data_IF_930987406658
#
_entry.id   IF_930987406658
#
_cell.length_a   1.000
_cell.length_b   1.000
_cell.length_c   1.000
_cell.angle_alpha   90.00
_cell.angle_beta   90.00
_cell.angle_gamma   90.00
#
_symmetry.space_group_name_H-M   'P 1'
#
loop_
_entity.id
_entity.type
_entity.pdbx_description
1 polymer ?
#
# COMPACT_ATOMS: atom_id res chain seq x y z
N UNK A 1 26.58 18.57 -4.20
CA UNK A 1 26.81 19.90 -3.33
C UNK A 1 25.53 20.20 -3.39
N UNK A 2 24.92 20.63 -1.90
CA UNK A 2 25.50 20.44 -0.62
C UNK A 2 24.52 21.47 0.22
N UNK A 3 24.07 20.30 1.03
CA UNK A 3 23.12 20.80 2.17
C UNK A 3 23.64 21.54 3.46
N UNK A 4 24.79 21.58 3.03
CA UNK A 4 25.67 22.35 4.09
C UNK A 4 26.61 23.45 3.51
N UNK A 5 26.66 23.65 2.60
CA UNK A 5 27.48 24.55 1.87
C UNK A 5 26.22 25.93 1.31
N UNK A 6 24.95 25.80 1.97
CA UNK A 6 23.82 26.56 1.48
C UNK A 6 23.67 26.97 2.68
N UNK A 7 24.16 28.13 3.22
CA UNK A 7 24.32 28.55 4.87
C UNK A 7 22.59 29.47 5.38
N UNK A 8 21.54 29.31 4.24
CA UNK A 8 20.84 29.98 3.61
C UNK A 8 19.23 29.11 3.93
N UNK A 9 19.31 27.74 4.28
CA UNK A 9 18.14 27.03 4.05
C UNK A 9 18.25 26.07 5.32
N UNK A 10 18.42 26.16 6.89
CA UNK A 10 18.79 24.92 7.73
C UNK A 10 17.18 24.77 8.08
N UNK A 11 16.19 25.05 6.96
CA UNK A 11 14.71 24.68 7.36
C UNK A 11 14.91 23.32 6.48
N UNK A 12 15.60 22.61 5.75
CA UNK A 12 15.27 21.69 4.59
C UNK A 12 15.87 20.94 5.54
N UNK A 13 16.80 20.92 6.45
CA UNK A 13 17.21 19.39 7.45
C UNK A 13 16.24 19.48 8.31
N UNK A 14 15.73 20.14 8.87
CA UNK A 14 14.29 20.08 9.74
C UNK A 14 12.98 19.67 9.05
N UNK A 15 12.80 19.52 7.74
CA UNK A 15 11.89 19.32 6.77
C UNK A 15 11.79 17.92 6.72
N UNK A 16 13.32 17.20 6.09
CA UNK A 16 13.48 15.97 5.80
C UNK A 16 14.04 15.04 7.36
N UNK A 17 14.42 16.10 8.35
CA UNK A 17 14.53 15.38 9.68
C UNK A 17 12.69 14.71 9.43
N UNK A 18 11.82 16.01 9.57
CA UNK A 18 10.24 15.97 9.95
C UNK A 18 9.42 15.10 8.94
N UNK A 19 9.84 14.78 7.64
CA UNK A 19 9.75 13.87 6.98
C UNK A 19 9.72 12.25 7.56
N UNK A 20 11.50 12.06 7.59
CA UNK A 20 11.42 10.49 8.16
C UNK A 20 10.56 10.31 9.78
N UNK A 21 10.48 10.91 10.81
CA UNK A 21 9.09 11.17 11.56
C UNK A 21 8.13 10.75 10.94
N UNK A 22 7.50 11.33 9.90
CA UNK A 22 6.31 11.23 9.31
C UNK A 22 6.59 9.70 8.55
N UNK A 23 7.02 9.57 8.48
CA UNK A 23 7.41 7.98 7.46
C UNK A 23 7.27 7.15 8.96
N UNK A 24 7.86 7.10 9.86
CA UNK A 24 8.34 6.59 11.11
C UNK A 24 6.86 6.67 11.53
N UNK A 25 6.11 7.36 12.06
CA UNK A 25 4.78 7.48 12.53
C UNK A 25 3.48 6.97 11.44
N UNK A 26 3.42 7.11 10.75
CA UNK A 26 2.60 6.86 9.60
C UNK A 26 3.16 5.19 9.54
N UNK A 27 3.84 4.59 9.90
CA UNK A 27 4.32 3.25 9.85
C UNK A 27 3.93 2.42 10.91
N UNK A 28 3.61 3.11 12.35
CA UNK A 28 3.54 2.68 13.76
C UNK A 28 2.20 2.74 13.67
N UNK A 29 1.48 3.76 13.09
CA UNK A 29 0.31 4.24 12.99
C UNK A 29 -0.95 2.83 12.18
N UNK A 30 -0.09 2.85 11.26
CA UNK A 30 -0.36 1.67 9.92
C UNK A 30 -0.37 -0.02 11.06
N UNK A 31 1.12 -0.14 11.80
CA UNK A 31 0.98 -1.50 11.85
C UNK A 31 -0.09 -1.76 13.61
N UNK A 32 -0.10 -0.42 14.18
CA UNK A 32 -1.22 -0.68 15.14
C UNK A 32 -2.09 -1.12 15.10
N UNK A 33 -2.66 -0.54 14.27
CA UNK A 33 -4.14 -0.24 12.93
C UNK A 33 -4.19 -1.88 12.50
N UNK A 34 -3.51 -2.82 12.22
CA UNK A 34 -3.24 -3.53 11.30
C UNK A 34 -1.62 -4.70 11.50
N UNK A 35 -2.08 -5.63 12.29
CA UNK A 35 -0.73 -6.12 12.94
C UNK A 35 -0.32 -7.20 11.74
N UNK A 36 -1.32 -7.69 10.93
CA UNK A 36 -1.05 -9.01 10.26
C UNK A 36 -0.66 -7.83 8.39
N UNK A 37 -0.71 -6.50 8.60
CA UNK A 37 0.12 -6.00 7.31
C UNK A 37 1.09 -5.56 6.99
N UNK A 38 2.08 -5.76 6.19
CA UNK A 38 3.23 -5.36 6.07
C UNK A 38 3.24 -4.08 5.45
N UNK A 39 2.42 -3.40 4.96
CA UNK A 39 2.36 -1.57 4.71
C UNK A 39 3.12 -0.99 5.99
N UNK A 40 3.04 -1.27 7.32
CA UNK A 40 3.47 -0.43 8.06
C UNK A 40 4.73 -0.55 8.36
N UNK A 41 5.36 -2.25 8.37
CA UNK A 41 7.01 -2.40 8.25
C UNK A 41 7.38 -1.91 7.10
N UNK A 42 7.39 -1.71 5.80
CA UNK A 42 7.63 -0.80 4.84
C UNK A 42 7.81 0.32 4.89
N UNK A 43 7.21 0.97 5.77
CA UNK A 43 6.95 2.79 5.98
C UNK A 43 8.41 3.19 6.86
N UNK A 44 8.34 1.43 8.07
CA UNK A 44 9.16 2.01 9.04
C UNK A 44 10.32 1.79 8.61
N UNK A 45 10.59 1.07 7.78
CA UNK A 45 12.24 0.81 7.51
C UNK A 45 12.41 2.11 5.94
N UNK A 46 11.13 2.62 5.62
CA UNK A 46 11.46 3.71 4.88
C UNK A 46 11.71 4.88 5.70
N UNK A 47 11.53 5.32 7.10
CA UNK A 47 11.91 6.24 7.64
C UNK A 47 13.58 6.15 7.92
N UNK A 48 13.72 5.03 7.92
CA UNK A 48 15.46 4.73 8.30
C UNK A 48 15.96 4.50 7.22
N UNK A 49 15.73 4.44 6.12
CA UNK A 49 16.18 4.67 4.55
C UNK A 49 16.22 5.93 3.94
N UNK A 50 15.26 7.00 4.75
CA UNK A 50 15.14 8.10 4.69
C UNK A 50 16.14 8.87 5.31
N UNK A 51 16.92 8.57 6.66
CA UNK A 51 17.78 8.77 7.12
C UNK A 51 19.27 8.71 6.30
N UNK A 52 18.68 7.55 6.28
CA UNK A 52 19.88 6.84 5.62
C UNK A 52 20.69 7.70 4.36
N UNK A 53 19.40 8.18 3.69
CA UNK A 53 19.50 8.96 2.41
C UNK A 53 20.42 10.33 2.65
N UNK A 54 19.95 11.20 3.89
CA UNK A 54 20.06 12.12 4.50
C UNK A 54 21.53 12.08 4.80
N UNK A 55 22.74 10.88 5.03
CA UNK A 55 23.82 10.97 5.78
C UNK A 55 24.59 10.84 4.53
N UNK A 56 24.32 11.25 2.98
CA UNK A 56 25.08 11.96 1.54
C UNK A 56 25.28 13.27 2.10
N UNK A 57 24.80 14.05 3.19
CA UNK A 57 25.20 15.41 3.60
C UNK A 57 26.15 15.57 4.85
N UNK A 58 26.56 13.88 5.10
CA UNK A 58 27.44 14.47 6.54
C UNK A 58 28.89 14.37 6.19
N UNK A 59 29.62 15.53 7.13
CA UNK A 59 31.20 15.74 6.80
C UNK A 59 32.08 14.55 7.06
N UNK A 60 31.74 13.03 7.60
CA UNK A 60 32.74 12.11 7.83
C UNK A 60 32.00 11.40 6.31
N UNK A 61 33.09 10.78 5.64
CA UNK A 61 33.39 10.64 4.02
C UNK A 61 32.94 9.17 4.33
N UNK A 62 32.87 8.28 5.41
CA UNK A 62 32.12 7.22 4.99
C UNK A 62 30.86 6.96 5.27
N UNK A 63 30.06 8.32 6.01
CA UNK A 63 28.85 8.31 6.10
C UNK A 63 27.58 8.79 4.72
N UNK A 64 28.32 9.78 4.42
CA UNK A 64 28.32 10.07 3.23
C UNK A 64 28.56 9.17 2.29
N UNK A 65 29.10 8.16 1.93
CA UNK A 65 29.44 7.32 0.85
C UNK A 65 27.84 6.20 0.91
N UNK A 66 27.83 6.04 2.47
CA UNK A 66 26.61 4.97 2.63
C UNK A 66 25.86 6.31 1.86
N UNK A 67 24.97 7.40 1.92
CA UNK A 67 23.88 8.20 1.97
C UNK A 67 23.86 8.44 0.53
N UNK A 68 25.26 8.34 -0.26
CA UNK A 68 25.15 8.65 -1.89
C UNK A 68 24.88 7.05 -2.44
N UNK A 69 25.07 6.07 -1.84
CA UNK A 69 24.59 4.60 -2.20
C UNK A 69 23.05 4.57 -2.25
N UNK A 70 22.41 4.77 -0.93
CA UNK A 70 21.08 4.84 -0.66
C UNK A 70 20.15 5.85 -1.46
N UNK A 71 20.71 7.00 -1.74
CA UNK A 71 19.90 7.81 -1.33
C UNK A 71 18.66 8.21 -2.52
N UNK A 72 18.69 7.21 -3.40
CA UNK A 72 17.70 7.28 -4.28
C UNK A 72 16.45 5.53 -3.83
N UNK A 73 16.63 5.00 -3.31
CA UNK A 73 15.85 4.25 -2.06
C UNK A 73 14.69 4.96 -1.69
N UNK A 74 14.52 6.20 -0.96
CA UNK A 74 13.37 6.52 -0.72
C UNK A 74 12.10 6.16 -1.87
N UNK A 75 12.66 6.70 -2.87
CA UNK A 75 11.74 6.32 -4.22
C UNK A 75 11.35 5.01 -4.56
N UNK A 76 12.33 4.27 -4.65
CA UNK A 76 11.79 2.79 -4.53
C UNK A 76 11.40 2.11 -3.69
N UNK A 77 11.22 3.01 -2.56
CA UNK A 77 10.20 2.21 -1.47
C UNK A 77 9.00 2.94 -1.65
N UNK A 78 8.67 4.23 -2.27
CA UNK A 78 7.60 4.47 -2.26
C UNK A 78 6.51 4.02 -3.45
N UNK A 79 7.43 3.38 -4.78
CA UNK A 79 6.81 2.33 -5.46
C UNK A 79 6.38 1.07 -5.14
N UNK A 80 7.56 0.55 -3.84
CA UNK A 80 7.12 -0.62 -3.85
C UNK A 80 5.76 -0.39 -2.81
N UNK A 81 5.53 0.86 -1.64
CA UNK A 81 4.95 0.97 -1.25
C UNK A 81 3.09 0.62 -1.70
N UNK A 82 3.41 1.51 -3.32
CA UNK A 82 2.15 1.35 -4.30
C UNK A 82 1.86 0.27 -4.70
N UNK A 83 2.62 -0.78 -5.28
CA UNK A 83 2.60 -2.20 -5.37
C UNK A 83 2.10 -2.78 -4.50
N UNK A 84 2.65 -2.74 -3.04
CA UNK A 84 2.17 -3.86 -2.11
C UNK A 84 0.83 -3.40 -1.73
N UNK A 85 0.32 -2.26 -1.65
CA UNK A 85 -1.14 -1.69 -1.46
C UNK A 85 -2.29 -2.55 -2.40
N UNK A 86 -3.42 -2.58 -1.36
CA UNK A 86 -3.88 -2.27 0.29
C UNK A 86 -2.66 -3.44 1.04
N UNK A 87 -2.67 -4.80 0.61
CA UNK A 87 -2.09 -5.79 1.28
C UNK A 87 -0.89 -6.18 1.90
N UNK A 88 -0.32 -5.19 1.18
CA UNK A 88 1.47 -4.92 2.06
C UNK A 88 1.71 -6.29 0.67
N UNK A 89 1.77 -6.74 0.03
CA UNK A 89 2.44 -7.86 -0.56
C UNK A 89 2.16 -7.44 -2.35
N UNK A 90 3.19 -7.90 -2.94
CA UNK A 90 3.23 -7.77 -3.87
C UNK A 90 2.62 -8.69 -4.92
N UNK A 91 1.42 -8.38 -5.42
CA UNK A 91 0.71 -9.16 -6.03
C UNK A 91 1.26 -9.75 -7.62
N UNK A 92 1.11 -10.61 -8.18
CA UNK A 92 1.62 -10.79 -9.65
C UNK A 92 2.86 -11.05 -10.09
N UNK A 93 2.92 -11.49 -10.79
CA UNK A 93 4.96 -11.21 -11.33
C UNK A 93 5.12 -10.09 -11.85
N UNK A 94 4.24 -9.10 -12.60
CA UNK A 94 4.73 -7.58 -13.15
C UNK A 94 5.49 -6.71 -12.02
N UNK A 95 4.34 -6.69 -10.99
CA UNK A 95 4.49 -5.81 -9.65
C UNK A 95 5.98 -6.22 -9.02
N UNK A 96 6.45 -7.65 -9.11
CA UNK A 96 7.60 -8.04 -8.23
C UNK A 96 8.73 -7.68 -9.44
N UNK A 97 8.83 -7.82 -10.46
CA UNK A 97 9.59 -7.28 -11.49
C UNK A 97 9.85 -5.90 -11.42
N UNK A 98 8.98 -4.81 -11.81
CA UNK A 98 8.73 -3.88 -11.35
C UNK A 98 9.42 -3.31 -9.84
N UNK A 99 9.16 -3.52 -8.96
CA UNK A 99 9.92 -3.36 -7.71
C UNK A 99 11.13 -3.79 -7.65
N UNK A 100 11.30 -5.05 -8.47
CA UNK A 100 12.66 -5.60 -8.66
C UNK A 100 13.46 -4.42 -8.88
N UNK A 101 13.61 -4.40 -10.43
CA UNK A 101 13.94 -3.70 -11.36
C UNK A 101 14.04 -2.23 -10.78
N UNK A 102 13.44 -1.11 -10.12
CA UNK A 102 13.25 0.28 -9.15
C UNK A 102 14.17 -0.32 -8.31
N UNK A 103 14.61 -1.22 -7.35
CA UNK A 103 15.55 -0.79 -6.30
C UNK A 103 16.73 -1.48 -6.99
N UNK A 104 16.95 -2.06 -8.20
CA UNK A 104 18.02 -2.42 -8.90
C UNK A 104 18.53 -1.11 -9.50
N UNK A 105 17.41 -0.24 -10.04
CA UNK A 105 18.40 0.78 -10.57
C UNK A 105 18.51 1.76 -9.54
N UNK A 106 17.87 1.84 -8.49
CA UNK A 106 18.46 2.67 -7.26
C UNK A 106 19.67 2.46 -6.68
N UNK A 107 20.05 1.07 -6.63
CA UNK A 107 21.41 1.07 -6.13
C UNK A 107 22.41 0.52 -6.63
N UNK A 108 22.30 -0.39 -8.22
CA UNK A 108 23.58 -0.21 -9.40
C UNK A 108 23.47 0.54 -10.63
N UNK A 109 22.13 1.16 -11.17
CA UNK A 109 22.08 1.74 -12.33
C UNK A 109 22.68 3.56 -11.40
N UNK A 110 22.70 4.08 -10.47
CA UNK A 110 23.24 4.97 -9.83
C UNK A 110 24.60 5.37 -9.42
N UNK A 111 25.21 3.82 -9.80
CA UNK A 111 26.93 4.05 -9.44
C UNK A 111 27.74 4.64 -10.17
N UNK A 112 27.65 4.74 -11.57
CA UNK A 112 28.02 5.66 -11.99
C UNK A 112 28.40 7.09 -11.72
N UNK A 113 27.11 7.56 -11.22
CA UNK A 113 27.12 9.29 -10.76
C UNK A 113 28.42 9.14 -9.72
N UNK A 114 28.27 8.50 -8.41
CA UNK A 114 29.30 8.31 -7.86
C UNK A 114 30.67 8.14 -7.45
N UNK A 115 30.42 7.00 -8.69
CA UNK A 115 32.16 6.07 -8.76
C UNK A 115 33.00 6.77 -10.02
N UNK A 116 32.57 7.63 -10.71
CA UNK A 116 33.11 8.31 -12.01
C UNK A 116 32.71 9.69 -12.23
N UNK A 117 32.03 10.66 -11.21
CA UNK A 117 31.78 12.17 -11.53
C UNK A 117 33.07 12.94 -10.62
N UNK A 118 33.30 14.03 -10.82
CA UNK A 118 34.80 14.66 -10.45
C UNK A 118 33.58 15.57 -9.07
N UNK A 119 34.53 15.16 -7.66
CA UNK A 119 34.40 15.59 -6.31
C UNK A 119 34.32 15.29 -5.68
N UNK A 120 34.67 16.44 -4.39
CA UNK A 120 35.09 15.99 -2.56
C UNK A 120 34.53 14.95 -1.68
N UNK A 121 33.14 14.98 -1.92
CA UNK A 121 32.37 14.36 -1.42
C UNK A 121 32.07 12.74 -1.41
N UNK A 122 32.28 12.65 -3.04
CA UNK A 122 32.37 11.46 -3.49
C UNK A 122 33.53 10.95 -4.05
N UNK A 123 35.03 11.73 -3.47
CA UNK A 123 36.53 11.27 -3.56
C UNK A 123 36.86 9.43 -2.66
N UNK A 124 36.17 9.53 -1.64
CA UNK A 124 36.57 8.21 -0.85
C UNK A 124 35.49 6.57 -1.95
N UNK A 125 34.86 7.21 -2.94
CA UNK A 125 34.25 6.40 -3.33
C UNK A 125 34.71 6.51 -5.05
N UNK A 126 35.32 7.08 -5.52
CA UNK A 126 35.59 8.01 -6.95
C UNK A 126 36.92 6.91 -7.18
N UNK A 127 36.00 6.13 -8.47
CA UNK A 127 37.62 5.29 -9.06
C UNK A 127 38.24 6.09 -10.40
N UNK A 128 37.74 6.71 -10.83
CA UNK A 128 38.64 7.28 -11.95
C UNK A 128 37.67 8.68 -12.22
N UNK A 129 37.85 9.44 -12.74
CA UNK A 129 37.54 10.44 -13.40
C UNK A 129 36.82 10.67 -15.18
N UNK A 130 35.79 10.02 -14.83
CA UNK A 130 35.26 9.59 -16.63
C UNK A 130 33.91 10.04 -16.86
N UNK A 131 33.65 11.59 -17.12
CA UNK A 131 32.05 11.97 -17.80
C UNK A 131 31.59 11.54 -18.67
N UNK A 132 32.00 10.29 -19.62
CA UNK A 132 31.42 9.74 -20.68
C UNK A 132 30.47 8.36 -19.41
N UNK A 133 31.61 8.15 -18.75
CA UNK A 133 30.14 6.96 -18.10
C UNK A 133 29.09 7.57 -16.94
N UNK A 134 29.77 8.92 -16.16
CA UNK A 134 28.67 9.75 -15.91
C UNK A 134 27.14 10.11 -16.91
N UNK A 135 27.70 10.29 -18.13
CA UNK A 135 26.67 10.46 -18.83
C UNK A 135 25.93 9.59 -19.47
N UNK A 136 26.83 8.29 -19.69
CA UNK A 136 26.07 7.81 -20.20
C UNK A 136 25.23 6.68 -19.16
N UNK A 137 25.62 6.79 -18.21
CA UNK A 137 24.76 6.13 -16.99
C UNK A 137 23.58 7.06 -16.39
N UNK A 138 23.66 8.04 -16.53
CA UNK A 138 22.68 9.28 -16.12
C UNK A 138 21.35 8.98 -17.34
N UNK A 139 22.11 9.18 -18.70
CA UNK A 139 21.21 8.45 -19.78
C UNK A 139 20.34 7.17 -19.55
N UNK A 140 21.15 6.34 -19.12
CA UNK A 140 20.49 4.85 -19.21
C UNK A 140 19.68 4.97 -17.59
N UNK A 141 19.65 5.61 -16.57
CA UNK A 141 19.24 6.23 -15.58
C UNK A 141 17.84 6.59 -15.90
N UNK A 142 17.97 7.79 -16.57
CA UNK A 142 16.16 8.39 -16.52
C UNK A 142 15.81 7.78 -17.73
N UNK A 143 16.28 6.97 -18.56
CA UNK A 143 15.33 5.68 -19.39
C UNK A 143 14.55 4.69 -18.55
N UNK A 144 15.75 4.15 -18.57
CA UNK A 144 14.88 2.89 -17.39
C UNK A 144 14.27 3.51 -16.41
N UNK A 145 14.67 4.68 -15.55
CA UNK A 145 13.94 4.97 -14.53
C UNK A 145 12.56 5.21 -14.79
N UNK A 146 12.24 5.87 -16.08
CA UNK A 146 11.27 6.58 -16.27
C UNK A 146 10.64 5.44 -16.96
N UNK A 147 10.81 4.29 -17.90
CA UNK A 147 9.76 3.64 -18.07
C UNK A 147 9.15 2.70 -16.61
N UNK A 148 9.90 2.44 -15.88
CA UNK A 148 9.67 1.61 -14.50
C UNK A 148 8.65 2.72 -14.17
N UNK A 149 8.76 4.28 -14.15
CA UNK A 149 7.71 5.21 -13.51
C UNK A 149 6.31 4.89 -13.90
N UNK A 150 6.59 4.95 -15.49
CA UNK A 150 5.24 4.77 -16.42
C UNK A 150 4.63 3.42 -16.26
N UNK A 151 5.87 2.48 -16.26
CA UNK A 151 4.62 1.16 -15.94
C UNK A 151 4.48 0.68 -14.82
N UNK A 152 4.77 1.30 -13.97
CA UNK A 152 4.41 1.58 -12.50
C UNK A 152 2.73 1.93 -12.48
N UNK A 153 2.39 3.45 -13.07
CA UNK A 153 1.54 4.24 -13.49
C UNK A 153 0.26 3.48 -14.21
N UNK A 154 1.26 2.61 -15.19
CA UNK A 154 -0.37 1.61 -16.15
C UNK A 154 -0.58 0.73 -15.25
N UNK A 155 0.33 -0.03 -14.63
CA UNK A 155 -0.47 -0.94 -13.98
C UNK A 155 -1.30 -0.51 -12.41
N UNK A 156 -0.60 0.60 -11.81
CA UNK A 156 -1.52 0.69 -10.93
C UNK A 156 -2.79 1.50 -11.72
N UNK A 157 -2.99 1.97 -12.83
CA UNK A 157 -4.02 2.05 -13.46
C UNK A 157 -4.99 0.79 -13.64
N UNK A 158 -4.62 -0.13 -14.51
CA UNK A 158 -5.03 -0.96 -14.68
C UNK A 158 -5.71 -1.77 -13.47
N UNK A 159 -5.11 -2.00 -12.87
CA UNK A 159 -5.82 -2.14 -11.76
C UNK A 159 -7.00 -1.62 -10.84
N UNK A 160 -6.75 -0.44 -10.82
CA UNK A 160 -7.96 0.14 -10.61
C UNK A 160 -9.13 -0.02 -11.30
N UNK A 161 -8.73 -0.02 -12.65
CA UNK A 161 -10.33 -0.31 -13.69
C UNK A 161 -10.44 -1.72 -13.71
N UNK A 162 -9.62 -2.83 -12.91
CA UNK A 162 -10.62 -3.73 -12.74
C UNK A 162 -11.03 -3.68 -11.33
N UNK A 163 -11.11 -2.83 -10.60
CA UNK A 163 -11.67 -2.72 -9.24
C UNK A 163 -13.01 -2.70 -8.96
N UNK A 164 -13.93 -3.20 -8.31
CA UNK A 164 -15.24 -2.81 -8.16
C UNK A 164 -15.57 -1.41 -7.16
N UNK A 165 -16.35 -0.72 -7.48
CA UNK A 165 -17.22 0.86 -7.59
C UNK A 165 -16.62 1.22 -6.28
N UNK A 166 -17.33 0.41 -4.90
CA UNK A 166 -17.05 0.37 -3.74
C UNK A 166 -15.17 0.61 -3.52
N UNK A 167 -14.50 -0.18 -4.07
CA UNK A 167 -13.45 -0.33 -3.23
C UNK A 167 -12.61 1.25 -4.30
N UNK A 168 -13.36 1.21 -5.46
CA UNK A 168 -12.35 2.48 -6.10
C UNK A 168 -12.43 4.01 -5.36
N UNK A 169 -13.76 3.99 -4.51
CA UNK A 169 -14.31 5.32 -4.17
C UNK A 169 -13.19 5.60 -3.23
N UNK A 170 -13.05 4.36 -2.74
CA UNK A 170 -11.81 4.45 -1.20
C UNK A 170 -10.49 4.39 -1.50
N UNK A 171 -10.21 3.86 -2.42
CA UNK A 171 -8.21 3.61 -3.25
C UNK A 171 -7.90 4.27 -4.25
N UNK A 172 -8.78 5.01 -4.78
CA UNK A 172 -8.49 6.22 -5.91
C UNK A 172 -7.94 7.04 -5.47
N UNK A 173 -8.38 8.04 -4.53
CA UNK A 173 -7.32 9.07 -4.34
C UNK A 173 -6.04 9.03 -3.79
N UNK A 174 -6.02 8.22 -3.10
CA UNK A 174 -4.27 7.35 -2.83
C UNK A 174 -3.81 7.10 -3.65
N UNK A 175 -4.52 6.29 -4.89
CA UNK A 175 -3.61 5.52 -6.15
C UNK A 175 -3.27 6.52 -7.18
N UNK A 176 -4.42 7.34 -6.80
CA UNK A 176 -4.21 8.61 -8.10
C UNK A 176 -2.96 9.68 -7.60
N UNK A 177 -2.59 9.74 -6.23
CA UNK A 177 -1.91 10.84 -5.68
C UNK A 177 -0.43 10.05 -5.49
N UNK A 178 0.19 8.77 -5.62
CA UNK A 178 0.48 7.84 -5.67
C UNK A 178 1.27 8.03 -6.86
N UNK A 179 0.49 7.78 -7.78
CA UNK A 179 1.00 7.91 -9.52
C UNK A 179 1.26 8.69 -9.21
N UNK A 180 0.28 10.13 -9.58
CA UNK A 180 1.10 11.36 -9.65
C UNK A 180 2.13 12.05 -8.56
N UNK A 181 2.66 11.38 -7.94
CA UNK A 181 3.71 11.47 -6.84
C UNK A 181 5.17 10.81 -7.76
N UNK A 182 4.78 9.31 -8.15
CA UNK A 182 5.69 8.73 -8.68
C UNK A 182 6.09 9.37 -10.60
N UNK A 183 5.03 9.68 -11.31
CA UNK A 183 5.41 10.47 -12.81
C UNK A 183 5.82 11.68 -12.39
N UNK A 184 5.32 12.14 -11.86
CA UNK A 184 6.12 13.86 -11.64
C UNK A 184 7.24 14.01 -11.10
N UNK A 185 7.94 12.61 -10.55
CA UNK A 185 9.33 12.79 -10.34
C UNK A 185 10.14 13.12 -11.78
N UNK A 186 10.05 12.12 -12.62
CA UNK A 186 11.02 13.01 -13.97
C UNK A 186 10.61 14.04 -14.24
N UNK A 187 9.32 14.61 -14.24
CA UNK A 187 8.92 15.91 -14.81
C UNK A 187 9.50 17.00 -13.79
N UNK A 188 9.49 16.81 -12.72
CA UNK A 188 10.01 17.81 -11.74
C UNK A 188 11.48 18.19 -12.00
N UNK A 189 12.15 17.34 -12.19
CA UNK A 189 13.64 17.26 -12.59
C UNK A 189 13.89 18.25 -13.90
N UNK A 190 13.09 18.19 -14.85
CA UNK A 190 12.92 19.09 -15.91
C UNK A 190 12.66 20.43 -15.83
N UNK A 191 11.07 20.17 -15.07
CA UNK A 191 10.85 21.69 -14.74
C UNK A 191 11.49 22.42 -13.85
N UNK A 192 12.16 22.50 -13.05
CA UNK A 192 13.11 22.90 -11.69
C UNK A 192 14.82 22.41 -11.96
N UNK A 193 14.47 22.76 -13.76
CA UNK A 193 16.53 22.45 -13.64
C UNK A 193 17.20 23.76 -13.60
N UNK A 194 18.13 24.19 -13.11
CA UNK A 194 18.73 24.98 -12.27
C UNK A 194 18.27 25.84 -11.00
N UNK A 195 17.37 24.85 -10.30
CA UNK A 195 16.87 25.43 -9.08
C UNK A 195 16.76 23.81 -8.23
N UNK A 196 17.85 23.45 -7.51
CA UNK A 196 18.24 22.04 -6.80
C UNK A 196 17.40 22.77 -5.86
N UNK A 197 17.34 23.58 -4.85
CA UNK A 197 16.87 23.68 -3.45
C UNK A 197 15.59 23.93 -3.81
N UNK A 198 14.51 24.19 -5.00
CA UNK A 198 13.58 23.82 -5.10
C UNK A 198 12.83 22.07 -5.55
N UNK A 199 13.30 21.87 -6.16
CA UNK A 199 13.38 20.27 -6.45
C UNK A 199 13.59 19.21 -5.03
N UNK A 200 14.31 19.73 -4.95
CA UNK A 200 14.89 19.00 -3.39
C UNK A 200 13.69 18.98 -2.56
N UNK A 201 12.98 20.33 -2.14
CA UNK A 201 11.89 20.31 -1.64
C UNK A 201 11.03 19.81 -2.13
N UNK A 202 10.44 20.07 -3.48
CA UNK A 202 9.28 19.22 -3.95
C UNK A 202 9.33 17.97 -3.44
N UNK A 203 10.52 17.12 -4.11
CA UNK A 203 10.95 16.06 -3.85
C UNK A 203 10.71 15.57 -2.24
N UNK A 204 10.68 16.27 -1.31
CA UNK A 204 10.90 16.12 -0.02
C UNK A 204 9.72 15.95 -0.24
N UNK A 205 8.19 17.43 -0.26
CA UNK A 205 7.34 17.56 0.10
C UNK A 205 6.37 15.77 -0.41
N UNK A 206 6.51 15.90 -1.78
CA UNK A 206 5.91 14.67 -2.39
C UNK A 206 6.17 13.48 -2.14
N UNK A 207 7.15 12.67 -1.71
CA UNK A 207 7.77 11.08 -0.98
C UNK A 207 7.00 11.75 0.56
N UNK A 208 6.70 12.63 1.11
CA UNK A 208 6.65 12.68 2.55
C UNK A 208 4.98 12.45 2.62
N UNK A 209 4.29 13.11 1.59
CA UNK A 209 2.71 13.10 1.63
C UNK A 209 2.44 11.43 1.05
N UNK A 210 2.95 10.64 0.70
CA UNK A 210 2.93 9.21 0.41
C UNK A 210 2.59 8.71 1.96
N UNK A 211 3.43 8.71 2.72
CA UNK A 211 3.18 7.70 3.78
C UNK A 211 1.60 8.56 4.52
N UNK A 212 1.60 9.52 4.62
CA UNK A 212 0.43 10.36 5.10
C UNK A 212 -0.67 10.40 4.61
N UNK A 213 -0.98 10.21 3.24
CA UNK A 213 -2.41 9.58 2.38
C UNK A 213 -2.09 8.11 2.45
N UNK A 214 -1.13 7.28 2.92
CA UNK A 214 -1.55 5.68 3.19
C UNK A 214 -1.96 5.45 4.50
N UNK A 215 -1.75 6.18 5.92
CA UNK A 215 -2.01 6.29 6.78
C UNK A 215 -3.50 6.84 7.08
N UNK A 216 -3.77 7.98 6.35
CA UNK A 216 -4.91 8.45 6.36
C UNK A 216 -6.13 7.84 5.68
N UNK A 217 -5.78 6.33 4.34
CA UNK A 217 -6.65 5.84 4.04
C UNK A 217 -6.84 4.70 4.52
N UNK A 218 -5.94 4.34 5.38
CA UNK A 218 -5.41 3.22 6.78
C UNK A 218 -6.19 3.24 7.53
N UNK A 219 -6.63 4.82 8.50
CA UNK A 219 -7.29 5.33 9.36
C UNK A 219 -8.70 5.76 9.29
N UNK A 220 -9.18 6.19 7.93
CA UNK A 220 -10.55 6.50 7.32
C UNK A 220 -11.28 5.46 7.16
N UNK A 221 -10.07 4.36 6.78
CA UNK A 221 -11.17 2.91 7.11
C UNK A 221 -12.22 2.02 7.00
N UNK A 222 -12.93 2.94 5.92
CA UNK A 222 -14.02 2.35 5.36
C UNK A 222 -14.39 0.59 4.86
N UNK A 223 -13.51 0.30 5.98
CA UNK A 223 -13.24 -1.45 5.78
C UNK A 223 -14.34 -1.89 7.00
N UNK A 224 -15.81 -1.78 6.88
CA UNK A 224 -16.29 -2.58 7.88
C UNK A 224 -17.60 -3.29 6.88
N UNK A 225 -18.29 -4.51 7.27
CA UNK A 225 -17.43 -5.32 7.99
C UNK A 225 -17.36 -6.82 7.79
N UNK A 226 -17.06 -7.09 5.93
CA UNK A 226 -17.16 -8.26 5.69
C UNK A 226 -16.00 -9.53 6.24
N UNK A 227 -15.23 -9.17 7.27
CA UNK A 227 -14.36 -10.13 7.47
C UNK A 227 -14.84 -10.99 8.84
N UNK A 228 -16.09 -9.98 9.52
CA UNK A 228 -16.63 -10.68 10.06
C UNK A 228 -17.59 -11.63 9.95
N UNK A 229 -17.86 -11.61 8.93
CA UNK A 229 -19.32 -12.19 7.82
C UNK A 229 -18.32 -13.27 7.83
N UNK A 230 -17.46 -13.28 6.91
CA UNK A 230 -16.68 -14.18 6.10
C UNK A 230 -16.14 -15.29 7.25
N UNK A 231 -15.82 -14.56 8.27
CA UNK A 231 -14.78 -15.81 9.59
C UNK A 231 -15.97 -16.20 10.29
N UNK A 232 -17.29 -15.66 10.23
CA UNK A 232 -18.11 -16.35 11.07
C UNK A 232 -18.84 -17.40 9.91
N UNK A 233 -18.97 -16.89 8.95
CA UNK A 233 -18.80 -18.19 7.72
C UNK A 233 -18.60 -19.05 7.61
N UNK A 234 -17.29 -19.10 7.71
CA UNK A 234 -15.87 -19.93 8.29
C UNK A 234 -16.06 -20.48 9.46
N UNK A 235 -16.87 -20.31 10.36
CA UNK A 235 -16.59 -21.30 11.81
C UNK A 235 -18.12 -21.25 11.64
N UNK A 236 -18.65 -20.97 11.24
CA UNK A 236 -20.19 -21.68 10.76
C UNK A 236 -20.53 -23.00 9.62
N UNK A 237 -19.21 -22.92 8.65
CA UNK A 237 -19.08 -23.37 7.65
C UNK A 237 -18.34 -25.25 8.59
N UNK A 238 -17.45 -24.23 9.27
CA UNK A 238 -16.35 -25.41 10.35
C UNK A 238 -17.04 -26.34 11.18
N UNK A 239 -17.99 -25.51 11.78
CA UNK A 239 -18.82 -26.68 13.21
C UNK A 239 -19.81 -27.11 12.12
N UNK A 240 -19.69 -28.70 11.91
CA UNK A 240 -20.55 -29.43 11.62
C UNK A 240 -21.97 -29.82 12.23
N UNK A 241 -22.48 -29.29 13.28
CA UNK A 241 -23.85 -28.89 13.83
C UNK A 241 -23.75 -27.69 13.81
N UNK A 242 -23.44 -26.36 13.09
CA UNK A 242 -24.20 -24.96 13.00
C UNK A 242 -25.84 -24.39 12.99
N UNK A 243 -26.26 -25.65 12.56
CA UNK A 243 -27.87 -25.49 11.78
C UNK A 243 -28.50 -25.89 13.32
N UNK A 244 -28.12 -26.75 13.84
CA UNK A 244 -28.80 -27.38 15.51
C UNK A 244 -28.77 -26.41 16.31
N UNK A 245 -27.15 -25.98 16.19
CA UNK A 245 -27.31 -24.92 17.28
C UNK A 245 -27.81 -23.77 17.16
N UNK A 246 -28.18 -22.82 15.81
CA UNK A 246 -28.47 -22.25 15.44
C UNK A 246 -30.29 -22.53 16.17
N UNK A 247 -30.80 -23.54 16.23
CA UNK A 247 -32.14 -24.05 16.56
C UNK A 247 -32.60 -23.58 17.88
N UNK A 248 -31.37 -24.54 18.79
CA UNK A 248 -31.46 -24.25 20.09
C UNK A 248 -31.28 -22.82 20.26
N UNK A 249 -30.79 -22.12 20.08
CA UNK A 249 -30.74 -20.31 20.62
C UNK A 249 -31.99 -19.94 20.34
N UNK A 250 -32.61 -20.41 19.47
CA UNK A 250 -34.09 -19.59 18.49
C UNK A 250 -35.05 -20.04 19.83
N UNK A 251 -35.27 -21.63 19.56
CA UNK A 251 -36.06 -22.54 20.64
C UNK A 251 -36.20 -21.97 22.36
N UNK A 252 -35.03 -21.47 22.20
CA UNK A 252 -34.87 -20.94 24.21
C UNK A 252 -35.44 -19.64 24.08
N UNK A 253 -35.10 -18.68 22.92
CA UNK A 253 -35.18 -16.96 23.17
C UNK A 253 -37.36 -17.28 22.86
N UNK A 254 -37.72 -18.32 21.95
CA UNK A 254 -38.86 -17.92 21.02
C UNK A 254 -39.66 -18.86 22.59
N UNK A 255 -39.25 -19.61 23.37
CA UNK A 255 -39.65 -20.74 24.79
C UNK A 255 -40.60 -22.08 24.08
N UNK A 256 -40.07 -22.03 22.93
CA UNK A 256 -41.06 -22.92 22.36
C UNK A 256 -39.88 -24.66 21.48
N UNK A 257 -40.05 -25.36 21.76
CA UNK A 257 -39.38 -26.87 21.49
C UNK A 257 -39.64 -27.01 20.27
N UNK A 258 -40.60 -26.76 19.78
CA UNK A 258 -41.24 -27.04 18.45
C UNK A 258 -40.63 -26.58 16.95
N UNK A 259 -40.14 -25.14 17.33
CA UNK A 259 -39.91 -24.29 16.54
C UNK A 259 -38.45 -25.04 15.20
N UNK A 260 -38.88 -25.43 14.10
CA UNK A 260 -38.49 -25.66 13.08
C UNK A 260 -37.72 -24.72 12.08
N UNK A 261 -36.37 -24.51 12.31
CA UNK A 261 -35.75 -23.45 11.14
C UNK A 261 -35.67 -24.50 9.87
N UNK A 262 -36.00 -23.47 8.38
CA UNK A 262 -36.08 -24.18 7.27
C UNK A 262 -35.33 -23.27 6.81
N UNK A 263 -33.64 -23.39 5.97
CA UNK A 263 -32.50 -22.78 5.46
C UNK A 263 -32.60 -22.81 3.85
N UNK A 264 -32.57 -21.72 3.35
CA UNK A 264 -32.87 -21.76 1.53
C UNK A 264 -31.57 -22.26 1.11
N UNK A 265 -31.27 -23.58 0.20
CA UNK A 265 -30.15 -24.09 -0.18
C UNK A 265 -30.35 -23.56 -1.77
N UNK A 266 -30.41 -22.62 -2.22
CA UNK A 266 -30.86 -22.15 -3.41
C UNK A 266 -31.32 -22.07 -4.15
N UNK A 267 -31.80 -23.44 -4.33
CA UNK A 267 -33.43 -24.02 -5.25
C UNK A 267 -34.23 -25.01 -4.37
N UNK A 268 -33.86 -25.12 -3.08
CA UNK A 268 -34.82 -25.89 -2.23
C UNK A 268 -34.92 -25.25 -0.50
N UNK A 269 -36.10 -25.79 -0.14
CA UNK A 269 -35.89 -25.33 1.34
C UNK A 269 -35.34 -26.56 1.90
N UNK A 270 -34.15 -26.22 3.14
CA UNK A 270 -33.89 -27.43 4.15
C UNK A 270 -33.82 -27.77 5.31
N UNK A 271 -34.22 -28.99 5.81
CA UNK A 271 -34.20 -28.26 7.28
C UNK A 271 -32.85 -28.47 7.78
N UNK A 272 -33.22 -28.04 9.31
CA UNK A 272 -31.49 -28.90 9.99
C UNK A 272 -30.43 -29.80 10.42
N UNK A 273 -31.39 -30.99 9.59
CA UNK A 273 -30.63 -31.85 9.22
C UNK A 273 -30.83 -32.61 8.01
N UNK A 274 -30.29 -30.58 7.13
CA UNK A 274 -29.97 -31.17 5.24
C UNK A 274 -31.09 -31.81 4.45
N UNK A 275 -32.40 -32.17 5.02
CA UNK A 275 -33.20 -33.02 4.01
C UNK A 275 -34.23 -31.63 3.71
N UNK A 276 -34.73 -32.16 2.32
CA UNK A 276 -35.88 -31.08 1.48
C UNK A 276 -36.85 -31.05 2.52
N UNK A 277 -37.57 -29.92 2.63
CA UNK A 277 -38.69 -29.55 3.44
C UNK A 277 -39.90 -28.71 2.52
N UNK A 278 -41.22 -28.51 2.63
CA UNK A 278 -41.65 -27.66 2.28
C UNK A 278 -42.44 -26.68 3.10
N UNK A 279 -42.27 -25.34 2.52
CA UNK A 279 -43.22 -25.04 3.25
C UNK A 279 -44.47 -25.08 3.65
N UNK A 280 -45.03 -24.74 5.01
CA UNK A 280 -46.37 -24.96 5.28
C UNK A 280 -47.33 -23.84 4.60
N UNK A 281 -48.12 -24.35 4.08
CA UNK A 281 -49.56 -23.70 3.92
C UNK A 281 -49.68 -22.30 4.80
N UNK A 282 -49.67 -21.06 4.11
CA UNK A 282 -49.97 -19.86 4.21
C UNK A 282 -51.29 -19.78 4.96
N UNK A 283 -51.99 -20.52 5.19
CA UNK A 283 -53.68 -20.59 6.05
C UNK A 283 -53.80 -21.75 7.03
N UNK A 284 -52.58 -22.43 8.05
CA UNK A 284 -52.23 -23.23 9.20
C UNK A 284 -52.08 -22.12 9.90
N UNK A 285 -53.01 -22.63 11.43
CA UNK A 285 -52.85 -21.92 12.52
C UNK A 285 -51.55 -21.98 12.92
N UNK A 286 -50.20 -22.35 12.33
CA UNK A 286 -48.65 -22.09 13.16
C UNK A 286 -48.05 -21.03 12.00
N UNK A 287 -48.13 -20.00 12.63
CA UNK A 287 -47.72 -18.65 11.53
C UNK A 287 -46.06 -18.69 11.55
N UNK A 288 -45.65 -19.32 10.53
CA UNK A 288 -44.39 -19.24 10.63
C UNK A 288 -43.59 -17.89 9.97
N UNK A 289 -42.73 -16.60 10.85
CA UNK A 289 -42.66 -15.51 10.36
C UNK A 289 -41.52 -15.61 9.55
N UNK A 290 -41.26 -15.12 8.15
CA UNK A 290 -40.24 -15.03 7.35
C UNK A 290 -39.59 -13.92 8.17
N UNK A 291 -37.68 -14.03 8.34
CA UNK A 291 -36.93 -13.02 8.52
C UNK A 291 -35.98 -13.01 7.60
N UNK A 292 -36.33 -11.96 6.87
CA UNK A 292 -35.23 -11.72 5.92
C UNK A 292 -33.63 -11.32 6.64
N UNK A 293 -33.26 -12.29 5.98
CA UNK A 293 -31.29 -11.54 6.65
C UNK A 293 -30.95 -10.77 5.50
N UNK A 294 -30.89 -9.68 5.87
CA UNK A 294 -30.10 -8.33 5.05
C UNK A 294 -28.91 -8.78 3.87
N UNK A 295 -29.47 -10.01 2.66
CA UNK A 295 -28.02 -9.82 1.97
C UNK A 295 -29.14 -10.95 0.47
N UNK A 296 -30.14 -11.59 0.84
CA UNK A 296 -31.09 -12.05 -0.22
C UNK A 296 -32.03 -11.87 -0.62
N UNK A 297 -32.27 -11.40 -2.16
CA UNK A 297 -33.58 -11.43 -2.31
C UNK A 297 -34.13 -12.62 -2.39
N UNK A 298 -35.01 -13.27 -1.50
CA UNK A 298 -36.22 -14.65 -1.46
C UNK A 298 -37.11 -14.04 -2.57
N UNK A 299 -37.57 -15.30 -3.00
CA UNK A 299 -38.38 -15.24 -3.88
C UNK A 299 -40.04 -14.59 -3.38
N UNK A 300 -40.77 -14.13 -3.80
CA UNK A 300 -41.85 -13.40 -3.28
C UNK A 300 -42.83 -14.21 -3.24
N UNK A 301 -43.51 -14.89 -2.14
CA UNK A 301 -44.45 -15.94 -2.20
C UNK A 301 -46.18 -15.12 -2.71
#
# INVERSE_FOLDING_TARGET
MLLFDQPDAPWQLALFIVAAWTWFAAGVVAARRRPGNRMGAIMVVGAFVWLGAGLANAPLAALSAVGLVVQLLPLALVVHLLHAFPSGRLRGGASRVIVAGVYTAALLLHAPAYLFAPGDAAATLQLADRPDLVTLGATVQDTIGGALMVATGVLLALRMRSATQAQRRLLAPLALYGIVAVVSTPLLSRLLDGAPLAFFTAQTLLLTGVPVAFAAAMAIGGFAPTAGVAQLSAWLGAADNAPATLRGAVADALGDGSVALLLWAGERWVDSDGRAAALPDAGATDAGRPVAGAGGRGPRA
#
